data_IF_295962545195
#
_entry.id   IF_295962545195
#
_cell.length_a   1.000
_cell.length_b   1.000
_cell.length_c   1.000
_cell.angle_alpha   90.00
_cell.angle_beta   90.00
_cell.angle_gamma   90.00
#
_symmetry.space_group_name_H-M   'P 1'
#
loop_
_entity.id
_entity.type
_entity.pdbx_description
1 polymer ?
#
# COMPACT_ATOMS: atom_id res chain seq x y z
N UNK A 1 -1.30 -14.56 -22.33
CA UNK A 1 -0.97 -14.94 -20.91
C UNK A 1 -1.24 -16.50 -20.32
N UNK A 2 -0.98 -16.90 -20.73
CA UNK A 2 -1.64 -18.71 -20.52
C UNK A 2 -1.22 -19.49 -19.74
N UNK A 3 0.00 -19.83 -19.17
CA UNK A 3 0.76 -20.73 -18.20
C UNK A 3 1.39 -19.86 -17.14
N UNK A 4 0.50 -19.08 -16.55
CA UNK A 4 0.69 -18.14 -14.93
C UNK A 4 0.16 -19.34 -13.68
N UNK A 5 0.90 -19.60 -12.81
CA UNK A 5 0.29 -20.76 -11.94
C UNK A 5 -0.38 -20.14 -11.11
N UNK A 6 -1.83 -20.31 -11.02
CA UNK A 6 -2.94 -19.99 -10.44
C UNK A 6 -2.54 -19.19 -9.10
N UNK A 7 -1.75 -20.10 -8.26
CA UNK A 7 -1.23 -19.72 -6.92
C UNK A 7 0.09 -18.71 -6.79
N UNK A 8 0.48 -18.37 -8.05
CA UNK A 8 1.40 -17.44 -7.81
C UNK A 8 1.13 -16.09 -8.24
N UNK A 9 1.04 -14.73 -7.64
CA UNK A 9 0.18 -13.29 -7.78
C UNK A 9 0.85 -12.98 -9.46
N UNK A 10 0.29 -11.96 -9.85
CA UNK A 10 0.43 -11.53 -10.83
C UNK A 10 1.43 -10.65 -11.16
N UNK A 11 2.26 -10.32 -11.86
CA UNK A 11 3.60 -9.60 -12.07
C UNK A 11 2.86 -8.03 -11.61
N UNK A 12 1.59 -7.46 -11.68
CA UNK A 12 1.09 -6.22 -11.74
C UNK A 12 0.64 -6.43 -10.22
N UNK A 13 0.12 -7.31 -9.31
CA UNK A 13 0.01 -7.36 -8.24
C UNK A 13 1.50 -7.18 -7.35
N UNK A 14 3.02 -7.83 -7.88
CA UNK A 14 4.13 -8.00 -7.31
C UNK A 14 4.59 -6.43 -7.14
N UNK A 15 4.07 -6.07 -8.63
CA UNK A 15 4.97 -4.42 -8.66
C UNK A 15 3.72 -3.37 -7.72
N UNK A 16 2.78 -3.75 -7.94
CA UNK A 16 2.51 -2.87 -6.40
C UNK A 16 2.59 -3.46 -5.28
N UNK A 17 2.96 -4.45 -4.49
CA UNK A 17 3.46 -4.29 -3.10
C UNK A 17 4.87 -4.16 -2.96
N UNK A 18 5.72 -3.93 -4.03
CA UNK A 18 6.90 -3.43 -3.90
C UNK A 18 6.81 -1.75 -4.08
N UNK A 19 6.12 -1.40 -4.92
CA UNK A 19 6.30 0.14 -4.73
C UNK A 19 5.71 0.62 -3.54
N UNK A 20 4.41 -0.24 -3.11
CA UNK A 20 3.94 0.29 -1.38
C UNK A 20 4.68 0.44 -0.52
N UNK A 21 5.57 -0.91 -0.59
CA UNK A 21 6.75 -1.03 0.71
C UNK A 21 7.71 -0.04 0.23
N UNK A 22 8.24 0.89 -0.58
CA UNK A 22 9.27 1.71 -0.99
C UNK A 22 8.58 3.04 -0.83
N UNK A 23 7.07 3.30 -1.20
CA UNK A 23 6.67 4.56 -0.78
C UNK A 23 6.39 4.80 0.46
N UNK A 24 5.64 3.21 1.41
CA UNK A 24 6.03 3.23 2.74
C UNK A 24 6.69 3.96 3.39
N UNK A 25 8.02 3.36 3.46
CA UNK A 25 9.38 3.52 4.05
C UNK A 25 9.30 5.04 3.07
N UNK A 26 9.11 5.99 2.24
CA UNK A 26 9.40 7.36 2.35
C UNK A 26 8.74 7.70 3.22
N UNK A 27 7.21 7.57 3.43
CA UNK A 27 6.61 7.69 4.42
C UNK A 27 6.75 7.89 5.78
N UNK A 28 7.42 6.70 6.13
CA UNK A 28 8.06 7.01 7.66
C UNK A 28 9.17 7.86 7.61
N UNK A 29 10.11 8.06 7.09
CA UNK A 29 11.52 8.91 7.25
C UNK A 29 10.79 10.02 7.30
N UNK A 30 9.59 10.54 6.38
CA UNK A 30 9.23 11.82 6.73
C UNK A 30 8.43 11.89 8.39
N UNK A 31 7.75 11.20 8.72
CA UNK A 31 6.96 10.92 9.90
C UNK A 31 8.22 10.85 10.69
N UNK A 32 9.22 9.89 11.13
CA UNK A 32 10.57 9.95 11.58
C UNK A 32 10.77 11.77 11.87
N UNK A 33 11.60 12.01 10.94
CA UNK A 33 11.74 13.60 10.60
C UNK A 33 11.04 14.97 11.69
N UNK A 34 9.44 14.58 11.06
CA UNK A 34 8.42 15.40 11.59
C UNK A 34 8.77 15.00 13.29
N UNK A 35 8.69 13.10 14.01
CA UNK A 35 8.88 13.29 15.38
C UNK A 35 10.10 13.63 15.66
N UNK A 36 11.41 13.64 15.39
CA UNK A 36 12.26 14.49 15.86
C UNK A 36 12.33 15.70 15.97
N UNK A 37 11.46 16.09 15.13
CA UNK A 37 11.15 18.03 15.80
C UNK A 37 9.92 18.01 16.84
N UNK A 38 10.14 17.45 17.46
CA UNK A 38 9.24 16.54 18.26
C UNK A 38 8.75 18.15 19.59
N UNK A 39 9.73 18.88 19.97
CA UNK A 39 9.62 19.52 20.84
C UNK A 39 8.88 20.99 20.84
N UNK A 40 8.26 20.90 19.01
CA UNK A 40 7.70 21.81 18.92
C UNK A 40 5.61 20.94 18.93
N UNK A 41 5.78 19.86 19.39
CA UNK A 41 4.38 19.09 19.48
C UNK A 41 4.45 19.15 21.11
N UNK A 42 5.35 19.38 21.72
CA UNK A 42 4.96 18.89 23.39
C UNK A 42 3.92 20.45 24.11
N UNK A 43 4.19 21.52 23.46
CA UNK A 43 3.77 22.69 23.91
C UNK A 43 2.28 22.80 22.91
N UNK A 44 1.68 22.17 22.39
CA UNK A 44 0.01 21.92 21.71
C UNK A 44 -0.72 21.73 22.69
N UNK A 45 -1.70 21.46 22.70
CA UNK A 45 -3.01 21.61 22.82
C UNK A 45 -3.60 19.82 22.98
N UNK A 46 -4.37 19.37 24.14
CA UNK A 46 -4.66 17.90 23.78
C UNK A 46 -5.38 17.95 23.03
N UNK A 47 -6.47 18.61 22.91
CA UNK A 47 -7.45 18.51 21.37
C UNK A 47 -6.64 18.54 20.20
N UNK A 48 -5.65 19.46 20.06
CA UNK A 48 -5.05 19.49 18.76
C UNK A 48 -3.75 18.29 18.61
N UNK A 49 -3.44 17.84 20.03
CA UNK A 49 -2.68 16.16 19.30
C UNK A 49 -3.88 15.10 19.29
N UNK A 50 -4.54 15.26 19.80
CA UNK A 50 -5.76 13.72 19.12
C UNK A 50 -6.35 14.50 17.78
N UNK A 51 -6.55 15.64 17.15
CA UNK A 51 -6.84 16.25 15.55
C UNK A 51 -5.38 15.52 15.23
N UNK A 52 -4.49 16.11 15.36
CA UNK A 52 -2.93 15.68 14.56
C UNK A 52 -2.76 14.30 14.61
N UNK A 53 -3.15 13.45 15.81
CA UNK A 53 -3.12 12.13 15.51
C UNK A 53 -3.65 11.68 14.09
N UNK A 54 -5.15 11.71 14.46
CA UNK A 54 -6.55 11.58 13.29
C UNK A 54 -5.55 11.72 11.80
N UNK A 55 -5.69 12.81 11.53
CA UNK A 55 -4.73 13.67 10.05
C UNK A 55 -3.48 12.69 9.84
N UNK A 56 -2.41 12.33 10.94
CA UNK A 56 -1.86 11.74 10.57
C UNK A 56 -1.99 9.75 10.02
N UNK A 57 -2.98 9.70 10.90
CA UNK A 57 -3.61 7.98 10.59
C UNK A 57 -4.19 8.11 9.45
N UNK A 58 -4.74 9.31 8.77
CA UNK A 58 -5.32 9.18 7.49
C UNK A 58 -4.48 9.56 6.24
N UNK A 59 -3.27 10.68 6.62
CA UNK A 59 -2.57 10.79 5.57
C UNK A 59 -1.59 10.17 4.80
N UNK A 60 -1.39 8.61 5.19
CA UNK A 60 -0.55 7.41 4.40
C UNK A 60 -1.70 7.27 3.07
N UNK A 61 -3.20 7.08 3.33
CA UNK A 61 -4.32 7.18 2.05
C UNK A 61 -3.76 8.28 1.13
N UNK A 62 -4.01 9.67 1.58
CA UNK A 62 -3.63 10.65 0.61
C UNK A 62 -2.58 10.37 -0.53
N UNK A 63 -1.54 9.92 0.19
CA UNK A 63 -0.38 9.51 -0.17
C UNK A 63 -0.17 8.32 -1.42
N UNK A 64 -0.69 7.63 -1.00
CA UNK A 64 -0.57 6.20 -1.88
C UNK A 64 -1.74 6.50 -3.09
N UNK A 65 -2.79 7.32 -2.83
CA UNK A 65 -3.77 7.36 -3.65
C UNK A 65 -3.03 8.59 -4.49
N UNK A 66 -2.21 9.52 -4.30
CA UNK A 66 -1.61 10.59 -5.13
C UNK A 66 -0.38 9.36 -6.00
N UNK A 67 -0.06 8.84 -5.30
CA UNK A 67 1.36 8.07 -5.92
C UNK A 67 0.75 7.37 -6.95
N UNK A 68 -0.37 6.33 -6.84
CA UNK A 68 -1.31 5.67 -7.42
C UNK A 68 -1.56 6.54 -8.93
N UNK A 69 -2.30 7.56 -8.42
CA UNK A 69 -2.30 8.56 -10.02
C UNK A 69 -1.62 9.03 -10.63
N UNK A 70 -0.96 8.88 -10.06
CA UNK A 70 0.65 9.60 -10.56
C UNK A 70 1.43 8.64 -11.44
N UNK A 71 1.34 7.60 -11.18
CA UNK A 71 1.76 5.75 -11.74
C UNK A 71 1.15 6.04 -12.62
N UNK A 72 -0.20 6.28 -12.58
CA UNK A 72 -1.56 5.80 -13.75
C UNK A 72 -0.85 6.76 -14.85
N UNK A 73 -1.10 8.50 -14.33
CA UNK A 73 -0.30 9.01 -14.98
C UNK A 73 0.90 8.81 -16.16
N UNK A 74 1.90 8.57 -15.73
CA UNK A 74 2.78 8.22 -16.13
C UNK A 74 3.08 7.38 -17.12
N UNK A 75 2.64 5.96 -16.75
CA UNK A 75 2.14 4.69 -17.39
C UNK A 75 1.44 4.89 -18.88
N UNK A 76 0.22 5.71 -18.93
CA UNK A 76 -0.84 6.03 -20.11
C UNK A 76 -0.04 7.29 -20.98
N UNK A 77 1.10 7.86 -20.43
CA UNK A 77 1.77 8.73 -21.07
C UNK A 77 3.05 7.84 -22.05
N UNK A 78 3.70 6.82 -21.29
CA UNK A 78 5.17 6.31 -21.87
C UNK A 78 4.99 4.93 -22.14
N UNK A 79 3.70 4.24 -21.10
CA UNK A 79 3.45 2.70 -21.88
C UNK A 79 2.28 2.40 -21.67
N UNK A 80 1.20 2.73 -22.76
CA UNK A 80 -0.49 2.93 -23.03
C UNK A 80 -1.06 1.71 -23.39
N UNK A 81 0.10 0.59 -23.60
CA UNK A 81 -0.54 -0.65 -23.78
C UNK A 81 -0.15 -1.62 -22.52
N UNK A 82 0.03 -0.97 -21.26
CA UNK A 82 -0.16 -1.29 -20.01
C UNK A 82 -1.83 -1.37 -19.38
N UNK A 83 -2.25 -0.42 -19.96
CA UNK A 83 -3.91 -0.20 -19.93
C UNK A 83 -4.61 -1.86 -19.51
N UNK A 84 -5.11 -1.87 -18.31
CA UNK A 84 -6.19 -2.78 -17.64
C UNK A 84 -7.18 -2.76 -18.88
N UNK A 85 -8.57 -3.69 -19.06
CA UNK A 85 -9.60 -3.47 -19.72
C UNK A 85 -10.63 -3.01 -18.89
N UNK A 86 -10.74 -1.36 -19.12
CA UNK A 86 -12.32 -0.86 -17.91
C UNK A 86 -11.88 0.05 -17.64
N UNK A 87 -10.64 0.47 -17.78
CA UNK A 87 -9.72 2.19 -17.32
C UNK A 87 -9.69 3.18 -18.42
N UNK A 88 -10.85 3.95 -18.32
CA UNK A 88 -10.52 4.98 -18.76
C UNK A 88 -9.05 6.19 -18.71
N UNK A 89 -8.72 6.50 -19.87
CA UNK A 89 -7.97 7.45 -19.79
C UNK A 89 -7.55 8.20 -18.72
N UNK A 90 -6.39 8.44 -17.61
CA UNK A 90 -6.57 9.39 -16.69
C UNK A 90 -6.13 10.75 -17.29
N UNK A 91 -7.50 11.74 -16.61
CA UNK A 91 -7.04 13.36 -17.05
C UNK A 91 -6.80 14.12 -16.01
N UNK A 92 -6.07 15.16 -16.11
CA UNK A 92 -6.05 15.96 -14.71
C UNK A 92 -4.84 15.63 -13.05
N UNK A 93 -5.20 16.66 -12.44
CA UNK A 93 -4.05 17.12 -11.83
C UNK A 93 -4.59 15.68 -10.24
N UNK A 94 -5.87 16.02 -10.03
CA UNK A 94 -6.67 15.09 -8.68
C UNK A 94 -6.67 13.92 -9.13
N UNK A 95 -6.69 12.78 -8.10
CA UNK A 95 -6.78 11.46 -7.97
C UNK A 95 -8.74 11.17 -7.94
N UNK A 96 -8.68 10.19 -8.95
CA UNK A 96 -9.62 9.53 -9.44
C UNK A 96 -10.64 8.72 -8.69
N UNK A 97 -11.71 8.48 -8.09
CA UNK A 97 -12.14 7.85 -6.89
C UNK A 97 -11.54 6.65 -7.16
N UNK A 98 -11.23 5.88 -8.32
CA UNK A 98 -10.62 4.87 -8.31
C UNK A 98 -8.88 5.15 -7.75
N UNK A 99 -8.30 5.90 -7.66
CA UNK A 99 -7.12 6.17 -6.91
C UNK A 99 -7.40 6.40 -5.52
N UNK A 100 -8.10 7.09 -5.15
CA UNK A 100 -8.67 6.91 -3.53
C UNK A 100 -8.95 5.52 -3.38
N UNK A 101 -9.72 4.78 -3.78
CA UNK A 101 -9.77 3.59 -3.27
C UNK A 101 -8.39 2.74 -3.69
N UNK A 102 -7.54 3.01 -4.65
CA UNK A 102 -6.46 1.98 -4.41
C UNK A 102 -5.03 3.18 -3.02
N UNK A 103 -5.60 3.92 -2.83
CA UNK A 103 -4.88 4.70 -1.27
C UNK A 103 -5.87 3.65 -0.24
N UNK A 104 -7.28 3.59 0.06
CA UNK A 104 -7.41 3.09 1.16
C UNK A 104 -6.60 1.87 1.17
N UNK A 105 -7.04 1.02 -0.61
CA UNK A 105 -6.88 -0.21 -0.17
C UNK A 105 -5.04 -0.58 0.22
N UNK A 106 -4.56 0.16 -0.46
CA UNK A 106 -2.84 0.26 -0.04
C UNK A 106 -2.48 0.34 1.26
N UNK A 107 -3.28 1.13 2.08
CA UNK A 107 -3.35 1.39 3.32
C UNK A 107 -3.41 0.06 4.05
N UNK A 108 -4.76 -0.19 3.79
CA UNK A 108 -5.27 -1.50 4.40
C UNK A 108 -4.17 -2.42 4.43
N UNK A 109 -3.77 -2.51 3.32
CA UNK A 109 -2.84 -3.75 2.17
C UNK A 109 -1.51 -3.83 3.14
N UNK A 110 -0.86 -2.73 3.34
CA UNK A 110 0.79 -2.49 4.05
C UNK A 110 0.27 -3.00 5.65
N UNK A 111 -0.76 -2.57 6.15
CA UNK A 111 -1.42 -3.01 7.80
C UNK A 111 -1.07 -4.25 7.89
N UNK A 112 -2.07 -4.81 7.16
CA UNK A 112 -2.37 -6.50 7.57
C UNK A 112 -1.32 -7.17 6.91
N UNK A 113 -0.38 -6.57 5.74
CA UNK A 113 0.96 -7.53 5.66
C UNK A 113 2.08 -7.44 6.78
N UNK A 114 1.74 -5.89 7.88
CA UNK A 114 2.47 -5.64 9.28
C UNK A 114 2.02 -6.60 9.41
N UNK A 115 1.31 -6.57 9.96
CA UNK A 115 -0.04 -7.53 11.36
C UNK A 115 0.66 -8.88 10.97
N UNK A 116 0.50 -9.56 9.99
CA UNK A 116 0.99 -10.78 9.28
C UNK A 116 2.52 -11.12 9.61
N UNK A 117 3.47 -9.87 9.22
CA UNK A 117 4.80 -10.32 8.71
C UNK A 117 5.48 -10.37 10.98
N UNK A 118 4.86 -10.09 11.40
CA UNK A 118 4.99 -9.49 13.04
C UNK A 118 4.80 -10.57 13.30
N UNK A 119 3.50 -10.90 13.49
CA UNK A 119 2.87 -12.44 13.90
C UNK A 119 3.62 -13.34 12.98
N UNK A 120 4.54 -13.55 12.37
CA UNK A 120 5.49 -14.67 11.66
C UNK A 120 6.68 -14.41 12.60
N UNK A 121 7.24 -13.35 12.86
CA UNK A 121 8.38 -13.45 13.55
C UNK A 121 8.42 -13.72 15.16
N UNK A 122 7.05 -13.21 15.81
CA UNK A 122 6.58 -13.69 16.78
C UNK A 122 6.59 -14.94 17.31
N UNK A 123 6.16 -16.07 16.22
CA UNK A 123 5.97 -18.02 16.53
C UNK A 123 7.46 -18.17 15.66
N UNK A 124 7.77 -17.58 15.23
CA UNK A 124 9.37 -18.19 14.75
C UNK A 124 10.77 -17.84 14.69
N UNK A 125 10.86 -16.66 14.98
CA UNK A 125 12.31 -15.95 15.40
C UNK A 125 12.31 -15.54 16.69
N UNK A 126 12.76 -16.03 17.52
CA UNK A 126 13.38 -15.28 19.52
C UNK A 126 14.10 -14.05 19.18
N UNK A 127 13.04 -12.68 18.97
CA UNK A 127 13.72 -11.74 19.34
C UNK A 127 13.77 -10.97 20.28
N UNK A 128 14.69 -10.41 20.74
CA UNK A 128 14.57 -9.66 22.38
C UNK A 128 14.93 -8.24 21.47
N UNK A 129 14.03 -7.77 20.74
CA UNK A 129 14.16 -6.68 19.67
C UNK A 129 13.02 -6.04 19.79
N UNK A 130 11.74 -6.59 20.17
CA UNK A 130 9.98 -6.26 20.87
C UNK A 130 10.02 -5.49 22.19
N UNK A 131 11.31 -5.08 22.84
CA UNK A 131 11.25 -4.63 23.81
C UNK A 131 10.44 -2.71 23.80
N UNK A 132 10.32 -2.45 22.54
CA UNK A 132 10.01 -0.77 22.29
C UNK A 132 9.07 -0.83 20.57
N UNK A 133 8.25 -0.14 20.76
CA UNK A 133 7.25 0.61 19.55
C UNK A 133 8.50 1.03 18.54
N UNK A 134 9.31 1.58 19.07
CA UNK A 134 9.99 2.47 18.13
C UNK A 134 10.99 1.36 17.04
N UNK A 135 11.63 0.17 17.92
CA UNK A 135 12.67 -0.82 17.01
C UNK A 135 11.66 -1.34 16.42
N UNK A 136 10.06 -1.10 16.80
CA UNK A 136 8.82 -1.78 15.27
C UNK A 136 8.84 -0.99 14.84
N UNK A 137 8.70 0.23 14.48
CA UNK A 137 8.46 1.40 13.69
C UNK A 137 10.09 1.75 12.91
N UNK A 138 10.89 1.59 13.23
CA UNK A 138 12.91 2.10 13.04
C UNK A 138 13.20 1.13 12.43
N UNK A 139 12.37 -0.37 12.10
CA UNK A 139 12.80 -1.37 10.71
C UNK A 139 12.81 -0.57 9.56
N UNK A 140 12.19 0.56 8.85
CA UNK A 140 12.54 1.57 7.62
C UNK A 140 13.51 1.76 7.78
N UNK A 141 14.44 2.15 8.95
CA UNK A 141 15.48 3.14 8.98
C UNK A 141 16.56 2.48 7.52
N UNK A 142 16.66 1.93 8.00
CA UNK A 142 18.49 1.43 6.91
C UNK A 142 17.74 1.09 5.86
N UNK A 143 18.89 1.36 4.18
CA UNK A 143 18.38 0.71 3.16
C UNK A 143 18.95 -1.06 3.85
N UNK A 144 19.25 -1.53 4.34
CA UNK A 144 20.05 -2.67 4.44
C UNK A 144 18.53 -3.48 4.99
N UNK A 145 17.49 -2.81 5.27
CA UNK A 145 16.54 -3.12 5.92
C UNK A 145 15.48 -3.58 4.61
N UNK A 146 15.63 -3.80 3.82
CA UNK A 146 14.71 -3.94 2.46
C UNK A 146 15.32 -5.07 2.13
N UNK A 147 16.40 -5.80 2.60
CA UNK A 147 16.82 -7.12 2.27
C UNK A 147 16.48 -7.87 3.32
N UNK A 148 15.92 -7.54 3.99
CA UNK A 148 15.60 -8.73 5.65
C UNK A 148 14.43 -9.39 5.15
N UNK A 149 14.58 -10.77 5.83
CA UNK A 149 13.49 -11.55 5.79
C UNK A 149 11.96 -11.41 6.28
N UNK A 150 12.06 -10.16 7.39
CA UNK A 150 10.56 -9.83 7.60
C UNK A 150 10.36 -8.76 6.22
N UNK A 151 11.09 -8.55 5.50
CA UNK A 151 10.74 -6.90 4.59
C UNK A 151 9.82 -8.31 3.38
N UNK A 152 10.67 -9.10 2.98
CA UNK A 152 10.21 -10.42 2.63
C UNK A 152 9.15 -10.86 2.56
N UNK A 153 8.98 -11.52 3.90
CA UNK A 153 7.71 -11.62 4.16
C UNK A 153 6.31 -10.19 3.91
N UNK A 154 6.62 -9.24 4.04
CA UNK A 154 5.74 -8.56 3.97
C UNK A 154 5.58 -7.88 2.49
N UNK A 155 5.96 -7.69 1.98
CA UNK A 155 6.24 -8.07 0.20
C UNK A 155 5.39 -9.29 -0.34
N UNK A 156 5.44 -10.22 0.03
CA UNK A 156 4.88 -11.92 -0.57
C UNK A 156 3.52 -11.20 0.13
N UNK A 157 3.40 -11.20 1.60
CA UNK A 157 1.66 -11.03 2.01
C UNK A 157 1.30 -9.81 1.04
N UNK A 158 1.54 -8.50 0.75
CA UNK A 158 0.99 -7.61 0.09
C UNK A 158 0.35 -7.69 -1.25
N UNK A 159 1.61 -8.48 -2.14
CA UNK A 159 1.47 -9.06 -3.25
C UNK A 159 -0.11 -9.69 -3.05
N UNK A 160 -0.22 -11.02 -2.10
CA UNK A 160 -1.12 -11.89 -2.29
C UNK A 160 -2.28 -10.94 -2.02
N UNK A 161 -2.24 -9.48 -1.02
CA UNK A 161 -3.88 -8.75 -0.98
C UNK A 161 -3.64 -8.16 -2.20
N UNK A 162 -2.59 -7.50 -3.08
CA UNK A 162 -3.43 -6.98 -4.36
C UNK A 162 -3.93 -7.83 -5.39
N UNK A 163 -3.52 -9.39 -5.32
CA UNK A 163 -3.85 -10.52 -6.24
C UNK A 163 -5.04 -10.92 -5.82
N UNK A 164 -5.51 -10.90 -4.20
CA UNK A 164 -7.12 -10.92 -3.73
C UNK A 164 -8.32 -9.56 -4.24
N UNK A 165 -7.22 -8.25 -4.39
CA UNK A 165 -8.16 -7.43 -4.94
C UNK A 165 -8.77 -7.29 -6.25
N UNK A 166 -7.52 -7.91 -7.05
CA UNK A 166 -7.77 -8.35 -8.36
C UNK A 166 -8.86 -9.08 -8.69
N UNK A 167 -8.48 -10.48 -8.29
CA UNK A 167 -9.50 -11.09 -8.30
C UNK A 167 -10.62 -10.52 -7.77
N UNK A 168 -11.09 -10.13 -6.74
CA UNK A 168 -12.56 -9.54 -6.64
C UNK A 168 -12.85 -9.04 -7.81
N UNK A 169 -12.42 -7.51 -8.23
CA UNK A 169 -12.95 -6.78 -8.57
C UNK A 169 -12.46 -7.35 -10.34
N UNK A 170 -12.17 -8.02 -10.71
CA UNK A 170 -12.35 -9.34 -12.17
C UNK A 170 -13.96 -9.50 -12.19
N UNK A 171 -14.32 -10.46 -11.17
CA UNK A 171 -15.33 -11.27 -11.10
C UNK A 171 -16.11 -10.39 -10.59
N UNK A 172 -16.35 -9.15 -9.84
CA UNK A 172 -17.48 -7.99 -9.62
C UNK A 172 -17.68 -8.07 -11.45
N UNK A 173 -16.95 -7.44 -11.97
CA UNK A 173 -16.66 -6.99 -13.71
C UNK A 173 -17.57 -7.84 -14.42
N UNK A 174 -17.10 -9.22 -14.31
CA UNK A 174 -17.35 -10.06 -14.78
C UNK A 174 -19.01 -10.89 -14.64
N UNK A 175 -19.36 -10.49 -13.49
CA UNK A 175 -21.20 -10.37 -12.96
C UNK A 175 -22.28 -8.94 -13.20
N UNK A 176 -21.23 -8.38 -13.66
CA UNK A 176 -22.02 -7.25 -14.17
C UNK A 176 -21.97 -6.97 -15.45
N UNK A 177 -21.39 -7.56 -16.52
CA UNK A 177 -21.40 -7.50 -17.80
C UNK A 177 -22.39 -9.07 -17.95
N UNK A 178 -22.18 -10.24 -17.57
CA UNK A 178 -23.58 -11.03 -18.00
C UNK A 178 -24.31 -10.58 -17.47
N UNK A 179 -24.90 -9.79 -16.41
CA UNK A 179 -26.36 -9.46 -16.24
C UNK A 179 -26.41 -8.55 -17.14
N UNK A 180 -25.74 -7.49 -18.06
CA UNK A 180 -26.35 -6.35 -18.68
C UNK A 180 -26.51 -7.41 -20.55
N UNK A 181 -25.75 -8.53 -20.73
CA UNK A 181 -26.13 -8.92 -22.02
C UNK A 181 -27.81 -10.05 -21.66
N UNK A 182 -27.67 -10.49 -20.78
CA UNK A 182 -29.15 -10.39 -20.58
C UNK A 182 -30.33 -9.74 -20.65
N UNK A 183 -30.27 -8.85 -20.55
CA UNK A 183 -31.14 -7.52 -20.49
C UNK A 183 -31.41 -6.77 -22.00
N UNK A 184 -30.72 -7.37 -23.13
CA UNK A 184 -30.31 -6.91 -24.01
C UNK A 184 -31.85 -8.36 -25.54
#
# INVERSE_FOLDING_TARGET
MRNWPTWIPNPTAWMSAILLILLFRGISVVIRIIFEMGELLMAISLKLKILLYFVALLSPILAIALAHHLLHLFLDRYAPNSRSPGMSATEGLFPSLMSWWEGFYGWMAISLAMLVSSMIQFIFLPSPSFNSLYNLLAWWDELRDLFTLPTLYRVVAAAYLYQFEYLVRHHLMAIGSGTQSERE
#
